data_IF_366508723843
#
_entry.id   IF_366508723843
#
_cell.length_a   1.000
_cell.length_b   1.000
_cell.length_c   1.000
_cell.angle_alpha   90.00
_cell.angle_beta   90.00
_cell.angle_gamma   90.00
#
_symmetry.space_group_name_H-M   'P 1'
#
loop_
_entity.id
_entity.type
_entity.pdbx_description
1 polymer ?
#
# COMPACT_ATOMS: atom_id res chain seq x y z
N UNK A 1 8.82 -17.77 -43.33
CA UNK A 1 7.52 -18.70 -42.20
C UNK A 1 8.75 -18.81 -40.93
N UNK A 2 10.24 -19.63 -41.18
CA UNK A 2 10.59 -19.61 -39.77
C UNK A 2 10.94 -18.76 -38.96
N UNK A 3 11.47 -17.78 -38.70
CA UNK A 3 12.43 -16.50 -38.69
C UNK A 3 11.04 -15.44 -38.08
N UNK A 4 9.68 -15.10 -38.98
CA UNK A 4 8.71 -14.39 -38.66
C UNK A 4 8.15 -15.10 -37.28
N UNK A 5 8.07 -16.36 -37.60
CA UNK A 5 7.42 -17.68 -36.36
C UNK A 5 8.34 -16.79 -34.64
N UNK A 6 9.59 -17.00 -35.16
CA UNK A 6 11.02 -16.28 -33.93
C UNK A 6 10.58 -15.12 -33.65
N UNK A 7 10.36 -13.87 -34.31
CA UNK A 7 10.08 -12.68 -33.77
C UNK A 7 8.86 -12.46 -33.12
N UNK A 8 7.90 -13.13 -33.80
CA UNK A 8 6.72 -13.16 -32.61
C UNK A 8 6.51 -13.64 -31.55
N UNK A 9 7.35 -15.04 -31.49
CA UNK A 9 7.63 -15.46 -30.13
C UNK A 9 8.17 -14.64 -29.03
N UNK A 10 9.52 -13.48 -29.67
CA UNK A 10 9.99 -12.81 -28.46
C UNK A 10 9.32 -11.55 -28.33
N UNK A 11 8.46 -11.52 -28.96
CA UNK A 11 8.01 -10.09 -28.78
C UNK A 11 6.73 -10.37 -27.46
N UNK A 12 6.14 -11.84 -27.80
CA UNK A 12 5.36 -12.26 -26.81
C UNK A 12 6.08 -12.61 -25.29
N UNK A 13 7.34 -12.86 -25.17
CA UNK A 13 7.95 -13.22 -24.30
C UNK A 13 8.59 -11.38 -23.55
N UNK A 14 8.22 -11.08 -24.44
CA UNK A 14 8.48 -8.81 -23.27
C UNK A 14 7.44 -8.70 -22.59
N UNK A 15 6.12 -8.73 -23.87
CA UNK A 15 4.89 -8.35 -22.91
C UNK A 15 4.69 -8.90 -21.85
N UNK A 16 4.72 -10.16 -21.47
CA UNK A 16 4.39 -10.88 -20.05
C UNK A 16 5.54 -10.20 -19.55
N UNK A 17 6.86 -10.32 -19.62
CA UNK A 17 7.71 -9.59 -18.70
C UNK A 17 7.22 -8.44 -18.00
N UNK A 18 6.78 -7.25 -18.57
CA UNK A 18 6.52 -6.00 -18.62
C UNK A 18 5.00 -6.60 -17.32
N UNK A 19 4.67 -7.14 -17.68
CA UNK A 19 3.32 -7.56 -16.96
C UNK A 19 3.43 -7.81 -15.35
N UNK A 20 4.73 -8.77 -15.35
CA UNK A 20 5.55 -8.80 -13.69
C UNK A 20 6.17 -7.57 -13.09
N UNK A 21 6.33 -6.92 -14.05
CA UNK A 21 6.98 -5.22 -13.12
C UNK A 21 5.85 -4.69 -12.67
N UNK A 22 4.49 -4.82 -14.01
CA UNK A 22 3.43 -3.70 -13.67
C UNK A 22 2.73 -4.20 -11.85
N UNK A 23 3.19 -5.54 -11.23
CA UNK A 23 2.68 -5.70 -9.77
C UNK A 23 3.83 -5.31 -8.77
N UNK A 24 5.21 -5.35 -9.23
CA UNK A 24 6.00 -4.61 -8.04
C UNK A 24 6.36 -3.16 -8.45
N UNK A 25 6.00 -2.56 -9.46
CA UNK A 25 5.77 -1.15 -9.43
C UNK A 25 4.24 -0.37 -9.04
N UNK A 26 4.20 -1.24 -7.67
CA UNK A 26 3.70 -0.21 -6.62
C UNK A 26 4.35 0.91 -6.82
N UNK A 27 3.26 2.02 -6.78
CA UNK A 27 3.87 3.69 -6.95
C UNK A 27 4.77 3.87 -5.23
N UNK A 28 5.63 3.58 -4.75
CA UNK A 28 6.31 3.62 -3.60
C UNK A 28 6.44 5.39 -3.52
N UNK A 29 5.86 6.05 -3.93
CA UNK A 29 5.64 7.41 -2.67
C UNK A 29 5.76 6.86 -1.35
N UNK A 30 7.19 7.16 -1.08
CA UNK A 30 7.68 7.02 0.48
C UNK A 30 6.56 7.67 1.42
N UNK A 31 5.60 6.67 1.98
CA UNK A 31 4.58 7.87 2.91
C UNK A 31 5.19 8.02 3.69
N UNK A 32 5.11 9.24 3.88
CA UNK A 32 6.16 10.33 4.68
C UNK A 32 6.22 10.34 6.11
N UNK A 33 6.47 8.08 6.45
CA UNK A 33 5.81 7.99 8.05
C UNK A 33 4.18 8.25 8.16
N UNK A 34 3.52 8.73 7.67
CA UNK A 34 2.21 8.98 7.80
C UNK A 34 1.15 7.75 7.74
N UNK A 35 0.40 7.05 8.43
CA UNK A 35 -0.43 5.69 8.32
C UNK A 35 -1.88 6.59 8.87
N UNK A 36 -3.01 6.46 8.54
CA UNK A 36 -4.56 6.48 8.67
C UNK A 36 -4.92 4.74 9.19
N UNK A 37 -5.04 5.08 10.68
CA UNK A 37 -6.06 4.09 11.20
C UNK A 37 -7.48 4.26 11.17
N UNK A 38 -8.18 3.33 10.77
CA UNK A 38 -9.87 3.30 10.81
C UNK A 38 -10.44 2.68 12.18
N UNK A 39 -10.84 2.88 12.34
CA UNK A 39 -11.81 2.30 13.28
C UNK A 39 -13.34 2.48 13.29
N UNK A 40 -14.47 1.24 13.66
CA UNK A 40 -15.87 2.09 14.02
C UNK A 40 -16.25 2.44 15.20
N UNK A 41 -15.70 1.88 15.90
CA UNK A 41 -16.43 1.92 17.72
C UNK A 41 -15.57 3.56 18.33
N UNK A 42 -16.47 4.32 18.43
CA UNK A 42 -15.81 5.48 19.00
C UNK A 42 -15.16 5.45 20.92
N UNK A 43 -15.84 4.07 21.06
CA UNK A 43 -15.15 4.18 22.46
C UNK A 43 -14.01 3.66 22.25
N UNK A 44 -14.00 2.90 21.71
CA UNK A 44 -11.85 2.72 20.94
C UNK A 44 -11.46 3.85 21.07
N UNK A 45 -11.93 4.88 20.64
CA UNK A 45 -11.15 6.03 19.80
C UNK A 45 -9.84 6.72 20.71
N UNK A 46 -9.90 6.57 21.92
CA UNK A 46 -8.83 7.00 22.84
C UNK A 46 -7.97 6.14 23.34
N UNK A 47 -8.29 4.51 23.22
CA UNK A 47 -7.40 3.54 23.36
C UNK A 47 -6.06 3.35 22.57
N UNK A 48 -6.98 3.75 21.18
CA UNK A 48 -6.32 3.33 19.43
C UNK A 48 -5.52 5.03 19.57
N UNK A 49 -5.48 5.97 20.12
CA UNK A 49 -5.12 7.18 20.39
C UNK A 49 -3.96 6.85 20.96
N UNK A 50 -3.72 6.62 22.61
CA UNK A 50 -2.67 6.06 23.20
C UNK A 50 -1.64 4.86 22.59
N UNK A 51 -2.66 4.29 21.73
CA UNK A 51 -1.42 3.18 21.06
C UNK A 51 -0.91 4.02 20.25
N UNK A 52 -1.34 4.94 19.34
CA UNK A 52 -0.48 5.14 18.36
C UNK A 52 0.71 6.52 19.04
N UNK A 53 0.10 7.49 20.06
CA UNK A 53 1.17 7.94 20.75
C UNK A 53 2.29 7.59 21.46
N UNK A 54 2.10 6.42 21.78
CA UNK A 54 3.40 5.26 22.33
C UNK A 54 3.88 4.35 21.47
N UNK A 55 3.26 4.06 20.09
CA UNK A 55 4.05 3.80 18.92
C UNK A 55 5.32 4.94 18.36
N UNK A 56 4.93 6.03 18.62
CA UNK A 56 5.46 6.96 17.50
C UNK A 56 6.52 7.16 18.99
N UNK A 57 6.42 7.28 20.04
CA UNK A 57 7.81 7.61 20.87
C UNK A 57 8.47 6.87 20.64
N UNK A 58 8.44 5.30 20.34
CA UNK A 58 9.35 4.57 19.50
C UNK A 58 9.56 4.94 18.29
N UNK A 59 8.81 5.10 17.53
CA UNK A 59 8.82 5.14 16.10
C UNK A 59 9.21 6.93 15.59
N UNK A 60 9.77 7.91 16.03
CA UNK A 60 9.11 9.52 15.64
C UNK A 60 9.02 9.94 14.57
N UNK A 61 9.71 8.94 12.96
CA UNK A 61 9.38 9.18 11.72
C UNK A 61 8.07 8.40 11.73
N UNK A 62 6.91 7.86 12.23
CA UNK A 62 6.33 7.51 12.08
C UNK A 62 4.98 8.42 12.74
N UNK A 63 3.65 8.59 12.17
CA UNK A 63 2.72 9.21 12.75
C UNK A 63 1.62 8.99 12.39
N UNK A 64 0.72 7.89 13.36
CA UNK A 64 -0.84 7.26 12.69
C UNK A 64 -2.07 8.02 13.30
N UNK A 65 -2.42 8.25 12.29
CA UNK A 65 -3.78 9.54 12.15
C UNK A 65 -4.73 8.43 12.86
N UNK A 66 -5.57 8.19 13.88
CA UNK A 66 -6.72 7.34 14.16
C UNK A 66 -8.43 7.96 14.11
N UNK A 67 -8.83 7.70 12.85
CA UNK A 67 -10.13 8.40 12.42
C UNK A 67 -11.22 7.22 12.88
N UNK A 68 -12.13 7.32 12.99
CA UNK A 68 -13.14 7.13 13.06
C UNK A 68 -14.42 7.07 12.40
N UNK A 69 -14.54 5.92 11.54
CA UNK A 69 -15.55 5.90 10.74
C UNK A 69 -16.88 5.04 10.69
N UNK A 70 -17.58 5.67 11.08
CA UNK A 70 -18.81 5.41 11.55
C UNK A 70 -19.64 4.48 10.20
N UNK A 71 -19.87 3.30 10.15
CA UNK A 71 -20.87 2.79 9.48
C UNK A 71 -22.10 3.85 9.22
N UNK A 72 -22.72 4.10 8.17
CA UNK A 72 -24.12 4.87 8.13
C UNK A 72 -24.71 3.69 8.10
N UNK A 73 -25.99 3.80 9.18
CA UNK A 73 -26.79 2.60 9.51
C UNK A 73 -28.02 3.05 8.53
#
# INVERSE_FOLDING_TARGET
MRRWKKIGALALATTLSLSLAACGGGNNKSADGTLTMQIWDTAQRDAMQALADAYHEINPDVTIEVQVTSWDE
#
